data_IF_586006757303
#
_entry.id   IF_586006757303
#
_cell.length_a   1.000
_cell.length_b   1.000
_cell.length_c   1.000
_cell.angle_alpha   90.00
_cell.angle_beta   90.00
_cell.angle_gamma   90.00
#
_symmetry.space_group_name_H-M   'P 1'
#
loop_
_entity.id
_entity.type
_entity.pdbx_description
1 polymer ?
#
# COMPACT_ATOMS: atom_id res chain seq x y z
N UNK A 1 0.16 -7.29 -1.23
CA UNK A 1 0.39 -6.29 -2.00
C UNK A 1 1.85 -6.62 -2.13
N UNK A 2 1.99 -6.51 -4.03
CA UNK A 2 2.68 -7.18 -4.62
C UNK A 2 3.63 -6.41 -5.11
N UNK A 3 4.97 -6.39 -4.89
CA UNK A 3 6.32 -5.39 -5.44
C UNK A 3 6.78 -6.09 -7.26
N UNK A 4 6.97 -5.15 -8.18
CA UNK A 4 7.63 -5.59 -8.90
C UNK A 4 8.43 -4.60 -9.53
N UNK A 5 9.77 -4.65 -10.43
CA UNK A 5 10.70 -3.53 -10.76
C UNK A 5 9.84 -2.88 -11.35
N UNK A 6 9.35 -2.99 -12.49
CA UNK A 6 8.22 -2.24 -12.94
C UNK A 6 7.01 -3.30 -13.71
N UNK A 7 6.06 -2.29 -14.21
CA UNK A 7 4.89 -2.98 -14.78
C UNK A 7 5.00 -2.10 -15.93
N UNK A 8 5.88 -2.58 -17.52
CA UNK A 8 5.90 -1.90 -18.30
C UNK A 8 4.86 -2.32 -19.57
N UNK A 9 5.40 -3.56 -19.43
CA UNK A 9 4.54 -4.79 -20.93
C UNK A 9 2.73 -4.24 -20.79
N UNK A 10 2.66 -4.07 -21.76
CA UNK A 10 1.01 -3.39 -22.01
C UNK A 10 0.29 -5.28 -21.88
N UNK A 11 0.64 -6.00 -22.02
CA UNK A 11 0.43 -7.73 -22.36
C UNK A 11 -0.05 -7.88 -20.69
N UNK A 12 0.98 -7.68 -20.10
CA UNK A 12 0.66 -7.90 -18.56
C UNK A 12 -0.40 -7.04 -17.61
N UNK A 13 -0.52 -5.55 -18.17
CA UNK A 13 -1.63 -4.64 -17.82
C UNK A 13 -2.13 -5.09 -18.06
N UNK A 14 -2.75 -5.89 -19.50
CA UNK A 14 -4.30 -6.08 -19.79
C UNK A 14 -4.56 -7.08 -18.97
N UNK A 15 -3.52 -8.43 -18.85
CA UNK A 15 -3.97 -9.52 -17.76
C UNK A 15 -4.49 -8.99 -16.68
N UNK A 16 -3.38 -8.24 -15.25
CA UNK A 16 -3.96 -7.65 -14.36
C UNK A 16 -5.28 -7.63 -14.08
N UNK A 17 -5.86 -6.25 -15.13
CA UNK A 17 -7.19 -5.84 -14.99
C UNK A 17 -7.78 -6.61 -15.26
N UNK A 18 -7.80 -7.71 -16.19
CA UNK A 18 -8.74 -8.23 -16.63
C UNK A 18 -8.65 -9.97 -15.66
N UNK A 19 -8.21 -10.16 -15.27
CA UNK A 19 -7.67 -11.01 -13.55
C UNK A 19 -8.68 -10.60 -12.37
N UNK A 20 -8.47 -9.01 -12.45
CA UNK A 20 -8.58 -8.56 -11.08
C UNK A 20 -10.47 -8.65 -11.19
N UNK A 21 -10.35 -8.25 -12.64
CA UNK A 21 -12.34 -8.37 -12.88
C UNK A 21 -13.17 -9.45 -12.82
N UNK A 22 -12.06 -10.73 -12.87
CA UNK A 22 -12.40 -11.86 -13.03
C UNK A 22 -12.63 -12.37 -12.02
N UNK A 23 -12.17 -12.69 -11.08
CA UNK A 23 -11.97 -12.79 -9.85
C UNK A 23 -12.89 -11.53 -8.63
N UNK A 24 -13.43 -10.62 -9.30
CA UNK A 24 -14.29 -10.17 -8.31
C UNK A 24 -13.28 -9.40 -7.52
N UNK A 25 -11.97 -8.64 -7.53
CA UNK A 25 -10.95 -8.11 -6.94
C UNK A 25 -11.20 -6.68 -7.38
N UNK A 26 -11.39 -5.64 -6.16
CA UNK A 26 -10.57 -4.30 -5.73
C UNK A 26 -9.42 -4.09 -5.95
N UNK A 27 -9.08 -3.12 -6.42
CA UNK A 27 -7.49 -3.04 -6.16
C UNK A 27 -7.21 -1.45 -7.29
N UNK A 28 -6.09 -1.47 -6.95
CA UNK A 28 -4.94 -0.85 -7.95
C UNK A 28 -3.04 -1.52 -8.53
N UNK A 29 -2.54 -0.79 -9.32
CA UNK A 29 -1.75 -1.11 -9.85
C UNK A 29 -1.09 0.12 -10.22
N UNK A 30 0.35 0.08 -10.35
CA UNK A 30 1.21 1.68 -10.45
C UNK A 30 1.93 1.05 -11.03
N UNK A 31 2.03 1.77 -12.65
CA UNK A 31 3.51 2.05 -13.88
C UNK A 31 4.55 2.17 -13.22
N UNK A 32 6.42 2.18 -14.09
CA UNK A 32 7.28 2.54 -13.77
C UNK A 32 7.81 1.92 -12.83
N UNK A 33 8.90 2.55 -11.98
CA UNK A 33 9.58 1.95 -10.90
C UNK A 33 9.50 2.85 -9.61
N UNK A 34 9.25 1.90 -8.51
CA UNK A 34 8.79 0.36 -8.82
C UNK A 34 7.74 0.23 -8.96
N UNK A 35 7.09 -0.74 -9.56
CA UNK A 35 5.67 -1.44 -10.10
C UNK A 35 5.23 -1.76 -8.77
N UNK A 36 3.88 -1.62 -8.19
CA UNK A 36 2.80 -1.81 -7.54
C UNK A 36 1.94 -2.67 -7.88
N UNK A 37 1.09 -3.67 -7.09
CA UNK A 37 -0.28 -3.98 -7.63
C UNK A 37 -0.75 -3.99 -5.79
N UNK A 38 -1.89 -3.94 -5.43
CA UNK A 38 -2.70 -3.98 -4.41
C UNK A 38 -4.31 -4.57 -5.05
N UNK A 39 -4.62 -5.70 -4.37
CA UNK A 39 -5.64 -6.56 -4.60
C UNK A 39 -6.09 -6.67 -3.61
N UNK A 40 -7.85 -6.50 -3.16
CA UNK A 40 -9.02 -6.86 -1.95
C UNK A 40 -9.98 -7.54 -2.54
N UNK A 41 -10.05 -8.60 -2.05
CA UNK A 41 -11.64 -9.61 -2.09
C UNK A 41 -11.29 -10.75 -1.13
N UNK A 42 -11.66 -11.82 -1.73
CA UNK A 42 -12.13 -13.27 -0.75
C UNK A 42 -10.62 -13.62 -0.97
N UNK A 43 -10.07 -14.51 0.05
CA UNK A 43 -9.11 -14.83 -0.14
C UNK A 43 -8.36 -15.92 -1.20
N UNK A 44 -9.50 -17.14 -1.81
CA UNK A 44 -9.26 -17.69 -2.28
C UNK A 44 -9.25 -16.82 -3.84
N UNK A 45 -9.45 -15.91 -4.01
CA UNK A 45 -9.46 -15.02 -5.49
C UNK A 45 -8.60 -14.19 -5.20
N UNK A 46 -7.98 -13.31 -4.31
CA UNK A 46 -6.58 -12.76 -4.31
C UNK A 46 -5.36 -13.85 -4.03
N UNK A 47 -5.34 -15.33 -3.49
CA UNK A 47 -4.60 -16.10 -3.87
C UNK A 47 -4.42 -16.81 -4.98
N UNK A 48 -5.17 -16.68 -6.35
CA UNK A 48 -5.29 -16.82 -7.29
C UNK A 48 -5.03 -15.99 -8.29
N UNK A 49 -5.22 -15.10 -7.89
CA UNK A 49 -4.91 -13.35 -8.63
C UNK A 49 -2.90 -13.51 -8.29
N UNK A 50 -2.52 -13.89 -7.03
CA UNK A 50 -1.45 -13.77 -6.96
C UNK A 50 -0.71 -14.96 -7.85
N UNK A 51 -1.06 -16.29 -7.63
CA UNK A 51 -0.72 -17.34 -8.58
C UNK A 51 -0.59 -16.61 -10.22
N UNK A 52 -1.75 -16.05 -10.50
CA UNK A 52 -1.53 -15.57 -11.71
C UNK A 52 -0.07 -14.85 -11.81
N UNK A 53 -0.32 -13.50 -12.07
CA UNK A 53 0.24 -12.69 -11.72
C UNK A 53 1.99 -13.06 -11.44
N UNK A 54 2.06 -13.72 -10.85
CA UNK A 54 3.24 -14.50 -10.06
C UNK A 54 4.36 -15.06 -11.25
N UNK A 55 3.35 -16.13 -12.01
CA UNK A 55 3.80 -16.70 -12.89
C UNK A 55 4.07 -16.17 -14.30
N UNK A 56 3.84 -14.84 -14.96
CA UNK A 56 4.37 -13.98 -15.79
C UNK A 56 5.82 -13.69 -15.32
N UNK A 57 6.39 -13.29 -16.85
CA UNK A 57 7.58 -13.17 -16.43
C UNK A 57 8.18 -12.33 -16.59
N UNK A 58 8.91 -11.52 -14.96
CA UNK A 58 9.39 -10.55 -14.39
C UNK A 58 10.55 -10.44 -14.39
N UNK A 59 11.54 -9.66 -14.27
CA UNK A 59 12.51 -8.91 -14.32
C UNK A 59 12.80 -9.19 -12.82
N UNK A 60 11.91 -8.99 -11.77
CA UNK A 60 11.79 -9.14 -10.12
C UNK A 60 10.39 -9.13 -9.61
N UNK A 61 9.73 -9.75 -8.92
CA UNK A 61 8.87 -9.64 -8.77
C UNK A 61 8.37 -10.51 -7.60
N UNK A 62 7.64 -9.39 -6.55
CA UNK A 62 7.73 -10.22 -4.77
C UNK A 62 6.51 -10.09 -4.26
N UNK A 63 5.86 -10.97 -3.33
CA UNK A 63 4.74 -10.61 -2.43
C UNK A 63 5.67 -9.85 -1.45
N UNK A 64 4.87 -9.27 -1.14
CA UNK A 64 5.54 -8.48 -0.11
C UNK A 64 4.69 -7.85 1.33
N UNK A 65 3.67 -8.15 1.07
CA UNK A 65 2.39 -8.02 1.98
C UNK A 65 1.50 -8.63 2.04
N UNK A 66 0.64 -9.21 2.88
CA UNK A 66 -1.00 -9.38 3.25
C UNK A 66 -1.39 -9.56 4.50
N UNK A 67 -3.07 -8.91 4.52
CA UNK A 67 -3.57 -8.60 5.02
C UNK A 67 -4.94 -9.26 5.30
N UNK A 68 -5.22 -10.33 6.36
CA UNK A 68 -6.60 -11.28 6.13
C UNK A 68 -7.24 -10.71 7.52
N UNK A 69 -8.68 -10.43 7.10
CA UNK A 69 -9.25 -9.97 8.25
C UNK A 69 -10.57 -11.05 8.46
N UNK A 70 -11.20 -11.92 9.23
CA UNK A 70 -12.02 -12.91 9.37
C UNK A 70 -13.65 -11.52 8.94
N UNK A 71 -14.58 -12.28 8.23
CA UNK A 71 -15.29 -11.77 8.26
C UNK A 71 -16.14 -12.21 9.71
N UNK A 72 -16.99 -10.93 10.46
CA UNK A 72 -17.86 -10.84 11.57
C UNK A 72 -18.55 -12.02 11.59
N UNK A 73 -19.63 -12.79 12.17
CA UNK A 73 -21.16 -12.90 12.06
C UNK A 73 -22.15 -11.98 11.09
N UNK A 74 -22.81 -11.99 10.09
CA UNK A 74 -23.47 -11.07 10.50
C UNK A 74 -23.07 -10.05 8.99
N UNK A 75 -22.12 -9.68 8.91
CA UNK A 75 -21.75 -9.19 7.36
C UNK A 75 -21.09 -9.96 6.49
N UNK A 76 -21.13 -9.34 5.57
CA UNK A 76 -20.56 -9.67 3.88
C UNK A 76 -19.30 -9.19 3.66
N UNK A 77 -18.22 -10.26 2.85
CA UNK A 77 -17.12 -9.63 2.60
C UNK A 77 -17.18 -7.83 2.05
N UNK A 78 -18.45 -7.81 1.29
CA UNK A 78 -18.75 -6.22 0.78
C UNK A 78 -19.13 -5.26 1.63
N UNK A 79 -19.59 -5.53 3.18
CA UNK A 79 -19.57 -4.92 4.31
C UNK A 79 -18.08 -4.32 4.76
N UNK A 80 -17.59 -5.24 4.34
CA UNK A 80 -16.06 -4.98 5.15
C UNK A 80 -14.98 -4.56 3.98
N UNK A 81 -15.26 -4.03 2.81
CA UNK A 81 -14.21 -3.50 1.87
C UNK A 81 -13.43 -2.31 2.28
N UNK A 82 -12.60 -2.05 2.05
CA UNK A 82 -11.72 -0.70 2.17
C UNK A 82 -11.68 -0.18 0.74
N UNK A 83 -11.61 -1.39 -0.39
CA UNK A 83 -11.43 -0.10 -1.58
C UNK A 83 -12.25 -0.57 -2.32
N UNK A 84 -13.06 0.12 -3.31
CA UNK A 84 -14.26 0.08 -4.29
C UNK A 84 -14.13 -1.11 -4.65
N UNK A 85 -14.87 -2.22 -5.28
CA UNK A 85 -14.96 -3.64 -6.37
C UNK A 85 -14.15 -2.75 -7.92
N UNK A 86 -13.70 -1.85 -8.26
CA UNK A 86 -12.93 -1.25 -8.80
C UNK A 86 -11.78 -1.30 -9.15
N UNK A 87 -10.68 -1.36 -10.37
CA UNK A 87 -9.40 -1.81 -10.23
C UNK A 87 -9.11 -0.96 -11.05
N UNK A 88 -7.95 0.05 -10.36
CA UNK A 88 -7.27 1.58 -11.16
C UNK A 88 -6.20 1.39 -11.35
N UNK A 89 -5.57 1.62 -12.51
CA UNK A 89 -4.19 1.65 -12.98
C UNK A 89 -3.52 3.11 -13.04
N UNK A 90 -2.77 3.00 -12.05
CA UNK A 90 -1.89 4.73 -12.19
C UNK A 90 -0.77 4.78 -13.03
N UNK A 91 -0.44 5.93 -13.35
CA UNK A 91 0.63 6.37 -13.82
C UNK A 91 1.89 5.98 -13.41
N UNK A 92 3.15 6.21 -13.90
CA UNK A 92 4.69 5.96 -13.90
C UNK A 92 5.09 6.85 -12.70
N UNK A 93 4.60 8.01 -12.65
CA UNK A 93 4.91 9.09 -11.49
C UNK A 93 3.76 9.42 -9.96
N UNK A 94 2.34 8.95 -10.35
CA UNK A 94 1.54 8.24 -9.40
C UNK A 94 1.52 7.68 -8.04
N UNK A 95 2.86 7.45 -7.75
CA UNK A 95 2.95 6.87 -6.60
C UNK A 95 2.28 7.62 -5.15
N UNK A 96 2.56 8.92 -5.44
CA UNK A 96 1.79 9.65 -4.52
C UNK A 96 0.38 9.42 -4.27
N UNK A 97 -0.28 9.48 -5.01
CA UNK A 97 -1.61 8.73 -5.56
C UNK A 97 -1.95 7.56 -4.55
N UNK A 98 -0.91 6.44 -5.28
CA UNK A 98 -1.21 4.79 -4.51
C UNK A 98 -0.94 5.08 -3.00
N UNK A 99 0.54 5.67 -2.92
CA UNK A 99 0.35 6.01 -0.98
C UNK A 99 -1.00 6.67 -0.40
N UNK A 100 -1.31 7.73 -0.87
CA UNK A 100 -2.68 8.60 -0.44
C UNK A 100 -4.16 7.78 -0.44
N UNK A 101 -4.30 6.75 -1.69
CA UNK A 101 -5.21 5.69 -1.88
C UNK A 101 -5.31 4.38 -0.45
N UNK A 102 -4.07 3.84 -0.42
CA UNK A 102 -3.66 3.40 0.90
C UNK A 102 -3.99 4.24 2.29
N UNK A 103 -3.57 4.90 2.66
CA UNK A 103 -3.42 6.01 4.08
C UNK A 103 -4.90 6.05 4.28
N UNK A 104 -5.85 6.27 3.18
CA UNK A 104 -7.40 6.52 2.82
C UNK A 104 -7.98 5.55 3.46
N UNK A 105 -7.67 4.53 2.90
CA UNK A 105 -8.21 2.93 3.42
C UNK A 105 -7.74 2.59 4.39
N UNK A 106 -6.82 2.78 5.42
CA UNK A 106 -6.01 2.14 5.94
C UNK A 106 -4.99 1.44 6.01
N UNK A 107 -5.09 1.24 4.96
CA UNK A 107 -3.52 0.42 4.07
C UNK A 107 -2.16 0.66 4.26
N UNK A 108 -2.17 1.87 4.62
CA UNK A 108 -0.84 2.58 5.03
C UNK A 108 0.59 1.97 5.39
N UNK A 109 0.54 0.87 6.11
CA UNK A 109 1.66 0.00 7.02
C UNK A 109 1.67 -1.16 5.99
N UNK A 110 0.46 -1.77 5.29
CA UNK A 110 0.88 -2.85 3.75
C UNK A 110 1.57 -1.93 2.87
N UNK A 111 1.32 -0.85 2.54
CA UNK A 111 2.02 0.13 1.84
C UNK A 111 3.70 0.48 2.12
N UNK A 112 4.03 0.59 3.15
CA UNK A 112 4.96 0.48 3.54
C UNK A 112 5.69 -0.43 3.58
N UNK A 113 5.19 -1.58 4.25
CA UNK A 113 6.27 -2.58 4.08
C UNK A 113 6.45 -3.38 2.66
N UNK A 114 5.56 -2.89 1.87
CA UNK A 114 5.61 -3.58 0.41
C UNK A 114 6.65 -2.33 -0.31
N UNK A 115 6.71 -1.22 0.40
CA UNK A 115 8.12 -0.17 -0.09
C UNK A 115 9.63 -0.66 0.23
N UNK A 116 9.61 -1.69 1.75
CA UNK A 116 10.27 -1.60 2.43
C UNK A 116 10.44 -0.09 3.14
N UNK A 117 9.74 0.36 3.40
CA UNK A 117 10.30 1.79 4.23
C UNK A 117 9.65 1.47 5.98
N UNK A 118 10.84 1.00 6.07
CA UNK A 118 10.72 0.84 7.96
C UNK A 118 11.30 2.54 8.67
N UNK A 119 10.46 2.49 9.35
CA UNK A 119 10.63 3.33 10.58
C UNK A 119 9.98 5.22 10.53
N UNK A 120 8.53 4.51 10.32
CA UNK A 120 7.96 6.10 9.95
C UNK A 120 7.36 6.74 11.07
N UNK A 121 7.28 6.25 12.16
CA UNK A 121 6.96 6.83 13.62
C UNK A 121 7.73 7.51 14.30
N UNK A 122 8.81 8.47 13.70
CA UNK A 122 9.87 9.41 14.64
C UNK A 122 9.72 10.55 14.15
N UNK A 123 9.15 11.16 13.16
CA UNK A 123 9.23 12.79 13.21
C UNK A 123 8.08 13.85 13.73
N UNK A 124 6.97 13.77 14.28
CA UNK A 124 6.45 14.80 14.61
C UNK A 124 6.20 15.24 15.84
N UNK A 125 6.99 14.31 16.96
CA UNK A 125 6.91 14.67 18.47
C UNK A 125 8.15 15.55 19.03
N UNK A 126 9.02 15.51 17.74
CA UNK A 126 10.18 16.44 18.56
C UNK A 126 10.36 18.09 17.82
N UNK A 127 9.55 18.17 17.68
CA UNK A 127 9.23 20.30 17.41
C UNK A 127 8.25 21.47 17.68
N UNK A 128 7.50 20.41 18.96
CA UNK A 128 6.87 20.98 20.47
C UNK A 128 8.00 21.45 21.40
N UNK A 129 9.04 20.80 21.67
CA UNK A 129 9.99 21.17 22.80
C UNK A 129 10.90 22.42 23.02
N UNK A 130 11.25 23.48 22.12
CA UNK A 130 12.18 24.04 21.73
C UNK A 130 11.54 25.64 22.13
N UNK A 131 10.87 25.95 22.86
CA UNK A 131 10.24 27.08 23.52
C UNK A 131 9.84 27.59 24.69
N UNK A 132 10.93 27.39 25.68
CA UNK A 132 10.77 27.95 26.64
C UNK A 132 12.19 27.31 27.73
N UNK A 133 13.14 28.25 27.62
CA UNK A 133 14.13 28.59 28.95
C UNK A 133 15.11 29.57 28.68
N UNK A 134 14.85 30.91 28.52
CA UNK A 134 15.50 31.69 28.83
C UNK A 134 15.04 32.97 30.18
N UNK A 135 15.36 32.49 30.95
CA UNK A 135 15.95 33.48 31.91
C UNK A 135 16.32 33.25 33.25
N UNK A 136 17.07 34.31 34.42
CA UNK A 136 17.86 33.91 35.02
C UNK A 136 19.09 33.13 35.56
N UNK A 137 20.02 33.83 35.44
CA UNK A 137 21.10 34.09 35.72
C UNK A 137 21.61 35.16 36.31
N UNK A 138 21.24 35.72 37.81
CA UNK A 138 22.36 36.54 37.98
C UNK A 138 22.40 36.48 39.46
N UNK A 139 22.80 36.03 40.39
CA UNK A 139 23.07 36.58 41.77
C UNK A 139 23.55 35.66 42.70
N UNK A 140 25.19 35.63 42.62
CA UNK A 140 25.94 35.62 44.00
C UNK A 140 27.63 35.90 43.74
N UNK A 141 28.23 36.80 43.80
CA UNK A 141 29.53 37.03 43.69
C UNK A 141 29.59 37.46 45.54
N UNK A 142 30.44 36.57 46.13
CA UNK A 142 31.53 36.72 47.41
C UNK A 142 32.73 36.95 46.84
#
# INVERSE_FOLDING_TARGET
>A
MIYSHHIWSPVKRKYILEWARALRLGGMSKLGYPGCILVEGDERDCAEFVNLVTRLRWKYIAVRGEEQIPVPPGKSLEDMRALPLSFTEYGWDDMDKVAARCREAGLEELFLTCMKIYGGKKSKEKKARTKSTDEKKEKKKR
#
